data_IF_865703166294
#
_entry.id   IF_865703166294
#
_cell.length_a   1.000
_cell.length_b   1.000
_cell.length_c   1.000
_cell.angle_alpha   90.00
_cell.angle_beta   90.00
_cell.angle_gamma   90.00
#
_symmetry.space_group_name_H-M   'P 1'
#
loop_
_entity.id
_entity.type
_entity.pdbx_description
1 polymer ?
#
# COMPACT_ATOMS: atom_id res chain seq x y z
N UNK A 1 1.19 -7.19 -27.05
CA UNK A 1 0.92 -7.15 -25.86
C UNK A 1 0.56 -5.68 -25.14
N UNK A 2 -0.41 -5.96 -24.41
CA UNK A 2 -1.33 -4.93 -24.26
C UNK A 2 -0.40 -4.72 -22.46
N UNK A 3 0.65 -3.63 -22.73
CA UNK A 3 1.07 -3.08 -21.34
C UNK A 3 0.37 -3.00 -19.94
N UNK A 4 -0.43 -3.93 -19.27
CA UNK A 4 -0.88 -3.74 -18.27
C UNK A 4 -0.28 -2.43 -17.37
N UNK A 5 -0.46 -1.55 -17.22
CA UNK A 5 0.46 -1.00 -16.43
C UNK A 5 -0.69 -0.23 -15.64
N UNK A 6 -0.46 0.11 -13.88
CA UNK A 6 -1.04 0.85 -13.36
C UNK A 6 0.11 1.98 -12.49
N UNK A 7 -0.67 2.65 -12.19
CA UNK A 7 -0.40 3.98 -11.64
C UNK A 7 -0.34 3.58 -9.96
N UNK A 8 0.36 3.60 -8.46
CA UNK A 8 0.40 3.44 -7.50
C UNK A 8 0.88 4.05 -7.01
N UNK A 9 0.63 3.99 -5.32
CA UNK A 9 1.06 4.82 -4.37
C UNK A 9 1.51 3.66 -3.63
N UNK A 10 3.08 3.45 -3.32
CA UNK A 10 3.17 2.62 -2.45
C UNK A 10 3.95 3.49 -0.83
N UNK A 11 3.01 2.90 -0.21
CA UNK A 11 3.27 3.45 1.55
C UNK A 11 4.06 3.06 1.79
N UNK A 12 5.36 3.21 2.56
CA UNK A 12 6.58 2.18 3.17
C UNK A 12 7.78 3.04 4.13
N UNK A 13 8.17 2.43 5.03
CA UNK A 13 9.04 3.08 5.37
C UNK A 13 10.14 3.07 4.59
N UNK A 14 11.45 4.03 5.54
CA UNK A 14 12.64 4.07 4.62
C UNK A 14 13.21 2.71 4.48
N UNK A 15 12.92 2.05 5.54
CA UNK A 15 14.00 0.44 5.84
C UNK A 15 13.44 -0.18 5.17
N UNK A 16 12.42 -0.10 4.21
CA UNK A 16 11.75 -1.11 3.46
C UNK A 16 11.86 -0.89 1.83
N UNK A 17 12.86 0.24 1.63
CA UNK A 17 12.90 0.42 0.16
C UNK A 17 13.84 -0.30 -0.54
N UNK A 18 14.12 -1.49 -0.16
CA UNK A 18 15.09 -2.91 -1.10
C UNK A 18 13.62 -3.85 -1.38
N UNK A 19 12.18 -3.69 -0.17
CA UNK A 19 11.51 -4.34 -0.88
C UNK A 19 10.53 -3.76 -1.75
N UNK A 20 10.44 -2.77 -2.02
CA UNK A 20 9.71 -2.23 -2.94
C UNK A 20 9.94 -2.63 -4.54
N UNK A 21 11.87 -2.79 -4.71
CA UNK A 21 12.33 -3.17 -5.82
C UNK A 21 11.89 -4.71 -6.60
N UNK A 22 11.54 -5.40 -4.78
CA UNK A 22 11.19 -7.07 -4.82
C UNK A 22 9.80 -7.39 -6.13
N UNK A 23 9.08 -6.43 -5.04
CA UNK A 23 7.32 -5.83 -5.24
C UNK A 23 7.23 -5.86 -6.45
N UNK A 24 7.77 -4.63 -7.61
CA UNK A 24 8.22 -4.25 -8.55
C UNK A 24 8.17 -5.58 -9.40
N UNK A 25 9.40 -6.31 -9.30
CA UNK A 25 9.72 -7.59 -10.20
C UNK A 25 8.75 -8.46 -9.93
N UNK A 26 8.24 -9.12 -8.88
CA UNK A 26 7.04 -9.64 -8.75
C UNK A 26 5.77 -9.57 -9.45
N UNK A 27 5.78 -8.18 -9.62
CA UNK A 27 4.32 -7.91 -10.43
C UNK A 27 4.65 -7.72 -11.71
N UNK A 28 5.50 -7.77 -12.29
CA UNK A 28 6.17 -7.66 -13.15
C UNK A 28 6.31 -8.86 -14.37
N UNK A 29 7.18 -10.30 -13.53
CA UNK A 29 7.16 -11.41 -13.63
C UNK A 29 4.97 -11.82 -13.86
N UNK A 30 4.90 -11.37 -13.18
CA UNK A 30 3.17 -11.57 -13.39
C UNK A 30 1.96 -10.58 -14.68
N UNK A 31 3.07 -10.19 -15.32
CA UNK A 31 2.12 -9.22 -16.23
C UNK A 31 1.68 -7.80 -15.89
N UNK A 32 1.84 -7.52 -14.73
CA UNK A 32 1.38 -6.16 -14.22
C UNK A 32 2.70 -5.08 -14.02
N UNK A 33 2.59 -4.13 -14.81
CA UNK A 33 3.88 -3.07 -14.41
C UNK A 33 2.96 -2.22 -13.45
N UNK A 34 3.77 -1.83 -12.68
CA UNK A 34 3.31 -0.81 -11.50
C UNK A 34 4.28 0.75 -11.67
N UNK A 35 3.34 1.56 -11.65
CA UNK A 35 4.12 3.04 -11.37
C UNK A 35 4.42 3.55 -10.37
N UNK A 36 5.28 3.37 -9.28
CA UNK A 36 5.19 4.50 -8.16
C UNK A 36 5.25 5.87 -8.19
N UNK A 37 4.42 6.64 -7.81
CA UNK A 37 5.07 7.63 -7.12
C UNK A 37 5.25 8.16 -5.73
N UNK A 38 5.66 6.86 -4.93
CA UNK A 38 6.02 7.91 -3.53
C UNK A 38 7.25 7.83 -3.75
N UNK A 39 8.05 8.61 -2.44
CA UNK A 39 9.13 9.28 -1.81
C UNK A 39 9.95 8.31 -0.94
N UNK A 40 10.63 7.98 -1.87
CA UNK A 40 11.94 6.53 -1.23
C UNK A 40 12.61 7.61 -0.27
N UNK A 41 14.08 7.59 0.51
CA UNK A 41 15.41 7.30 0.54
C UNK A 41 16.16 8.11 -0.42
N UNK A 42 15.79 7.57 -1.73
CA UNK A 42 16.42 8.34 -3.01
C UNK A 42 15.56 9.24 -3.39
N UNK A 43 14.42 9.85 -3.13
CA UNK A 43 14.36 11.41 -3.17
C UNK A 43 14.14 11.86 -2.15
N UNK A 44 15.24 12.39 -1.79
CA UNK A 44 15.10 13.39 0.12
C UNK A 44 14.19 14.20 -0.62
N UNK A 45 12.99 14.71 -0.23
CA UNK A 45 12.26 16.15 0.23
C UNK A 45 13.37 17.43 0.91
N UNK A 46 13.67 18.09 0.50
CA UNK A 46 14.26 19.47 0.88
C UNK A 46 13.59 20.24 2.01
N UNK A 47 12.14 19.54 1.94
CA UNK A 47 11.12 20.32 3.32
C UNK A 47 11.08 20.24 3.74
N UNK A 48 11.40 21.13 4.38
CA UNK A 48 11.14 21.04 6.53
C UNK A 48 9.79 21.66 7.28
N UNK A 49 9.03 21.63 6.55
CA UNK A 49 7.47 21.67 6.85
C UNK A 49 6.75 20.38 6.63
N UNK A 50 6.32 19.67 7.56
CA UNK A 50 5.44 18.54 7.13
C UNK A 50 4.27 18.94 6.30
N UNK A 51 3.22 19.65 6.50
CA UNK A 51 2.22 20.26 6.33
C UNK A 51 2.24 20.27 4.60
N UNK A 52 3.72 21.03 4.54
CA UNK A 52 4.18 21.57 2.81
C UNK A 52 4.33 20.22 2.42
N UNK A 53 5.09 18.74 2.72
CA UNK A 53 5.45 17.82 2.52
C UNK A 53 3.85 17.42 2.04
N UNK A 54 2.80 17.67 2.47
CA UNK A 54 1.71 16.68 2.65
C UNK A 54 1.05 16.96 1.69
N UNK A 55 0.69 18.15 1.22
CA UNK A 55 0.11 19.17 0.44
C UNK A 55 0.59 19.32 -0.49
N UNK A 56 1.92 19.46 -1.36
CA UNK A 56 2.42 19.61 -2.47
C UNK A 56 3.73 18.13 -3.32
N UNK A 57 3.61 17.38 -2.35
CA UNK A 57 3.98 16.42 -2.41
C UNK A 57 3.41 15.00 -2.47
N UNK A 58 2.65 14.72 -1.26
CA UNK A 58 2.26 13.65 -1.36
C UNK A 58 0.82 13.51 -1.61
N UNK A 59 0.09 14.54 -1.64
CA UNK A 59 -1.55 15.14 -2.06
C UNK A 59 -1.36 14.84 -4.00
N UNK A 60 -0.80 15.64 -4.35
CA UNK A 60 -0.42 14.97 -5.77
C UNK A 60 0.13 13.83 -6.38
N UNK A 61 1.12 13.17 -5.83
CA UNK A 61 1.50 12.19 -6.04
C UNK A 61 0.47 10.68 -5.92
N UNK A 62 -0.54 10.87 -4.61
CA UNK A 62 -1.89 10.34 -4.05
C UNK A 62 -2.54 10.73 -5.34
N UNK A 63 -2.79 11.45 -5.52
CA UNK A 63 -4.15 12.13 -6.71
C UNK A 63 -4.05 11.42 -8.07
N UNK A 64 -2.52 11.05 -8.42
CA UNK A 64 -2.19 10.92 -9.68
C UNK A 64 -2.26 9.36 -9.53
N UNK A 65 -1.73 8.93 -8.18
CA UNK A 65 -2.17 7.07 -8.36
C UNK A 65 -3.33 6.56 -8.40
N UNK A 66 -3.69 5.81 -9.04
CA UNK A 66 -5.15 4.98 -9.02
C UNK A 66 -5.51 4.34 -7.72
N UNK A 67 -4.28 3.46 -7.18
CA UNK A 67 -4.65 2.70 -6.01
C UNK A 67 -3.29 2.96 -5.39
N UNK A 68 -3.87 2.79 -3.85
CA UNK A 68 -2.48 2.79 -2.68
C UNK A 68 -2.07 1.45 -2.49
N UNK A 69 -0.71 1.29 -2.11
CA UNK A 69 -0.18 -0.12 -2.10
C UNK A 69 0.35 0.34 -0.64
N UNK A 70 -0.26 -0.68 0.82
CA UNK A 70 0.38 -0.35 2.19
C UNK A 70 1.45 -1.31 1.73
N UNK A 71 2.71 -1.65 1.63
CA UNK A 71 3.89 -2.89 2.17
C UNK A 71 4.24 -2.49 3.86
N UNK A 72 3.27 -3.72 4.41
CA UNK A 72 3.68 -3.96 5.79
C UNK A 72 4.56 -4.78 6.19
N UNK A 73 5.37 -3.82 6.90
CA UNK A 73 6.61 -4.50 7.61
C UNK A 73 6.64 -4.43 9.04
N UNK A 74 7.29 -5.09 9.61
CA UNK A 74 6.60 -5.15 11.22
C UNK A 74 6.92 -3.46 11.78
N UNK A 75 7.88 -2.17 10.90
CA UNK A 75 8.20 -1.46 11.65
C UNK A 75 7.01 -0.34 11.03
N UNK A 76 6.14 -0.73 10.15
CA UNK A 76 5.35 0.18 9.43
C UNK A 76 4.23 0.50 10.38
N UNK A 77 3.34 -0.01 11.11
CA UNK A 77 2.23 0.34 12.48
C UNK A 77 2.94 1.49 13.16
N UNK A 78 4.02 1.45 13.27
CA UNK A 78 4.00 2.66 14.33
C UNK A 78 4.55 4.16 13.31
N UNK A 79 4.80 3.91 11.99
CA UNK A 79 4.51 5.00 11.77
C UNK A 79 2.86 6.17 11.04
N UNK A 80 3.72 6.94 11.50
CA UNK A 80 2.72 8.31 11.41
C UNK A 80 2.09 8.82 10.26
N UNK A 81 3.19 8.75 9.29
CA UNK A 81 3.40 9.05 8.01
C UNK A 81 2.47 7.95 7.38
N UNK A 82 2.75 6.94 7.68
CA UNK A 82 1.51 5.56 6.79
C UNK A 82 0.24 6.00 7.04
N UNK A 83 0.36 5.83 8.26
CA UNK A 83 -1.20 6.33 8.88
C UNK A 83 -2.06 7.40 8.18
N UNK A 84 -1.24 8.68 8.40
CA UNK A 84 -1.44 9.51 7.73
C UNK A 84 -2.03 9.15 6.05
N UNK A 85 -1.25 8.96 4.94
CA UNK A 85 -1.28 8.07 3.89
C UNK A 85 -2.66 7.26 3.92
N UNK A 86 -2.73 6.67 4.40
CA UNK A 86 -3.70 5.88 4.16
C UNK A 86 -5.27 6.60 4.66
N UNK A 87 -5.34 7.34 5.39
CA UNK A 87 -6.25 7.97 5.66
C UNK A 87 -6.74 9.26 4.51
N UNK A 88 -5.92 9.99 4.07
CA UNK A 88 -6.34 10.95 3.02
C UNK A 88 -6.21 10.41 1.74
N UNK A 89 -5.71 8.62 1.20
CA UNK A 89 -6.31 7.82 0.22
C UNK A 89 -7.82 7.50 0.61
N UNK A 90 -8.26 7.37 1.77
CA UNK A 90 -9.95 6.80 2.27
C UNK A 90 -10.28 8.04 1.66
N UNK A 91 -10.07 8.90 2.09
CA UNK A 91 -10.59 10.52 1.99
C UNK A 91 -10.87 10.56 0.66
N UNK A 92 -10.36 9.91 -0.22
CA UNK A 92 -10.18 10.41 -1.76
C UNK A 92 -11.15 9.19 -2.76
N UNK A 93 -11.23 8.23 -1.74
CA UNK A 93 -12.50 7.21 -2.17
C UNK A 93 -11.42 6.35 -2.74
N UNK A 94 -10.13 6.40 -2.99
CA UNK A 94 -9.33 5.25 -3.50
C UNK A 94 -9.19 4.20 -2.70
N UNK A 95 -8.87 3.26 -3.82
CA UNK A 95 -8.61 1.85 -3.32
C UNK A 95 -7.45 1.98 -2.77
N UNK A 96 -7.49 0.72 -1.70
CA UNK A 96 -6.29 0.40 -0.30
C UNK A 96 -5.97 -0.70 -0.24
N UNK A 97 -4.82 -1.47 -0.80
CA UNK A 97 -4.39 -2.86 -0.72
C UNK A 97 -3.57 -2.96 0.30
N UNK A 98 -3.33 -3.65 1.55
CA UNK A 98 -1.86 -3.92 1.81
C UNK A 98 -1.46 -5.20 1.84
N UNK A 99 -0.36 -5.36 1.50
CA UNK A 99 0.82 -6.40 0.89
C UNK A 99 1.77 -6.52 2.17
N UNK A 100 1.27 -7.85 2.77
CA UNK A 100 2.61 -8.22 3.77
C UNK A 100 4.49 -8.61 3.13
N UNK A 101 5.33 -7.85 3.73
CA UNK A 101 6.48 -7.67 3.23
C UNK A 101 6.74 -9.69 3.36
N UNK A 102 8.04 -10.09 2.31
CA UNK A 102 8.41 -11.12 2.37
C UNK A 102 9.04 -11.93 3.72
N UNK A 103 8.66 -12.48 5.02
CA UNK A 103 9.37 -13.10 5.27
C UNK A 103 9.17 -12.10 6.76
N UNK A 104 8.13 -11.26 6.52
CA UNK A 104 7.04 -10.43 7.98
C UNK A 104 7.06 -11.62 8.80
N UNK A 105 7.49 -12.02 10.01
CA UNK A 105 6.85 -12.60 10.53
C UNK A 105 6.23 -12.10 12.22
N UNK A 106 5.00 -11.84 12.30
CA UNK A 106 4.56 -11.23 13.70
C UNK A 106 4.56 -9.01 13.43
N UNK A 107 4.80 -9.38 12.50
CA UNK A 107 3.97 -7.67 11.85
C UNK A 107 2.64 -7.40 12.37
N UNK A 108 2.29 -6.56 13.08
CA UNK A 108 0.89 -6.24 13.22
C UNK A 108 0.21 -5.11 11.93
N UNK A 109 -0.31 -4.54 11.14
CA UNK A 109 -1.06 -4.04 10.46
C UNK A 109 -1.51 -2.72 11.11
N UNK A 110 -1.12 -1.78 10.32
CA UNK A 110 -1.26 -0.24 10.99
C UNK A 110 -2.58 -0.23 11.25
N UNK A 111 -2.66 0.68 12.19
CA UNK A 111 -4.46 1.07 12.54
C UNK A 111 -5.36 1.75 11.07
N UNK A 112 -4.79 2.51 10.66
CA UNK A 112 -5.65 2.91 9.62
C UNK A 112 -5.86 2.04 8.49
N UNK A 113 -4.96 1.09 8.00
CA UNK A 113 -4.97 0.56 7.29
C UNK A 113 -5.99 -0.79 7.69
N UNK A 114 -6.17 -1.33 9.39
CA UNK A 114 -7.21 -1.62 9.54
C UNK A 114 -8.27 -1.64 9.32
N UNK A 115 -8.60 -0.15 9.31
CA UNK A 115 -9.89 0.36 9.18
C UNK A 115 -10.00 1.09 7.55
N UNK A 116 -9.42 1.21 6.95
CA UNK A 116 -9.75 1.40 5.51
C UNK A 116 -9.28 1.02 4.39
N UNK A 117 -8.71 -0.43 4.51
CA UNK A 117 -7.93 -1.63 3.38
C UNK A 117 -9.36 -2.13 2.69
N UNK A 118 -9.54 -2.43 1.32
CA UNK A 118 -9.81 -3.36 0.72
C UNK A 118 -9.47 -4.36 0.68
N UNK A 119 -8.66 -4.63 0.99
CA UNK A 119 -7.79 -6.21 0.97
C UNK A 119 -6.47 -5.76 1.24
N UNK A 120 -6.16 -6.89 1.94
CA UNK A 120 -4.47 -7.30 3.02
C UNK A 120 -4.48 -8.54 2.25
N UNK A 121 -2.90 -8.34 1.70
CA UNK A 121 -2.88 -10.03 0.81
C UNK A 121 -0.86 -10.18 1.23
N UNK A 122 -1.28 -11.53 1.03
CA UNK A 122 0.00 -11.87 1.36
C UNK A 122 1.02 -11.87 -0.22
N UNK A 123 2.34 -12.29 0.34
CA UNK A 123 3.46 -11.93 -0.94
C UNK A 123 3.52 -12.91 -1.78
N UNK A 124 2.05 -12.85 -2.89
CA UNK A 124 1.70 -13.75 -4.07
C UNK A 124 1.62 -12.60 -4.90
N UNK A 125 2.15 -12.72 -6.06
CA UNK A 125 2.02 -12.11 -7.57
C UNK A 125 0.45 -11.88 -7.85
N UNK A 126 -0.02 -12.90 -8.11
CA UNK A 126 -1.33 -13.09 -8.89
C UNK A 126 -3.12 -12.82 -7.61
N UNK A 127 -2.41 -13.05 -6.53
CA UNK A 127 -3.30 -12.47 -5.15
C UNK A 127 -3.02 -10.76 -5.09
N UNK A 128 -1.79 -9.89 -5.35
CA UNK A 128 -1.59 -8.74 -4.84
C UNK A 128 -2.44 -8.10 -6.48
N UNK A 129 -1.79 -8.63 -7.87
CA UNK A 129 -3.04 -8.17 -9.03
C UNK A 129 -4.04 -8.45 -8.63
N UNK A 130 -4.81 -9.35 -8.19
CA UNK A 130 -6.30 -9.26 -8.46
C UNK A 130 -6.71 -8.21 -7.30
N UNK A 131 -5.46 -8.12 -6.11
CA UNK A 131 -6.22 -7.25 -5.05
C UNK A 131 -6.61 -5.71 -5.59
N UNK A 132 -5.05 -5.55 -6.57
CA UNK A 132 -4.70 -3.94 -7.22
C UNK A 132 -5.93 -3.40 -7.80
N UNK A 133 -6.18 -4.52 -9.05
CA UNK A 133 -7.43 -4.98 -9.91
C UNK A 133 -9.22 -4.76 -9.49
N UNK A 134 -9.18 -5.12 -8.06
CA UNK A 134 -10.23 -4.72 -6.98
C UNK A 134 -11.12 -6.08 -7.86
N UNK A 135 -10.84 -7.13 -7.78
CA UNK A 135 -11.24 -8.52 -8.50
C UNK A 135 -11.45 -9.62 -6.71
N UNK A 136 -10.62 -9.08 -6.15
CA UNK A 136 -10.74 -9.65 -4.33
C UNK A 136 -10.25 -8.83 -3.47
N UNK A 137 -11.15 -8.68 -2.43
CA UNK A 137 -11.35 -8.07 -1.34
C UNK A 137 -10.70 -9.18 0.34
N UNK A 138 -10.17 -10.10 -0.39
CA UNK A 138 -9.53 -11.33 0.36
C UNK A 138 -8.78 -10.45 1.85
N UNK A 139 -8.96 -11.04 2.77
CA UNK A 139 -7.65 -10.32 4.00
C UNK A 139 -7.07 -11.51 4.47
N UNK A 140 -5.89 -11.47 4.58
CA UNK A 140 -5.22 -12.73 4.59
C UNK A 140 -3.92 -12.44 5.48
N UNK A 141 -3.66 -13.25 6.35
CA UNK A 141 -2.40 -13.10 7.58
C UNK A 141 -0.75 -13.36 6.37
N UNK A 142 0.46 -13.12 7.41
CA UNK A 142 1.47 -12.96 6.26
C UNK A 142 1.83 -14.28 5.46
N UNK A 143 1.14 -14.88 6.10
CA UNK A 143 0.93 -16.76 5.81
C UNK A 143 0.45 -17.16 4.55
N UNK A 144 -0.95 -16.13 4.13
CA UNK A 144 -1.63 -16.30 3.36
C UNK A 144 -2.58 -17.07 3.70
N UNK A 145 -3.12 -17.31 5.06
CA UNK A 145 -4.23 -18.03 5.62
C UNK A 145 -5.28 -16.21 6.07
N UNK A 146 -6.46 -17.28 5.85
CA UNK A 146 -7.63 -16.39 5.76
C UNK A 146 -7.40 -15.56 7.60
N UNK A 147 -8.13 -14.26 7.80
CA UNK A 147 -7.89 -13.53 8.83
C UNK A 147 -8.93 -13.73 9.15
N UNK A 148 -9.07 -13.70 10.44
CA UNK A 148 -10.20 -14.07 11.25
C UNK A 148 -11.51 -12.35 10.59
N UNK A 149 -12.80 -12.74 10.45
CA UNK A 149 -13.41 -11.93 10.29
C UNK A 149 -13.64 -10.64 11.07
N UNK A 150 -13.16 -9.47 10.94
CA UNK A 150 -13.19 -7.63 11.94
C UNK A 150 -14.63 -7.75 11.29
N UNK A 151 -15.21 -6.92 12.58
CA UNK A 151 -16.08 -6.24 12.47
C UNK A 151 -16.03 -4.55 12.04
N UNK A 152 -15.95 -4.75 10.59
CA UNK A 152 -15.77 -3.33 9.95
C UNK A 152 -16.77 -2.79 10.31
N UNK A 153 -16.85 -1.97 10.80
CA UNK A 153 -18.11 -0.81 10.84
C UNK A 153 -18.64 0.16 9.62
N UNK A 154 -18.86 -0.51 8.74
CA UNK A 154 -19.43 -0.01 7.76
C UNK A 154 -20.45 1.39 7.50
N UNK A 155 -19.76 2.38 7.53
CA UNK A 155 -20.60 3.43 7.18
C UNK A 155 -21.30 3.51 5.74
N UNK A 156 -22.09 3.08 5.88
CA UNK A 156 -23.67 3.14 4.97
C UNK A 156 -23.56 4.24 4.33
N UNK A 157 -24.06 4.49 3.15
CA UNK A 157 -23.62 5.39 1.63
C UNK A 157 -24.88 6.42 2.54
#
# INVERSE_FOLDING_TARGET
MTDNTRNTFISHIHEDDAGLGQLKSLLGNHGLTIRDSSITSDTPNNAKSPDYIKSEILAPAIKWAGVMIVYVSPGTKDSVYVNWEIEYVHRLGKRIVGVWEHGASGADVPDALDKYADAVVSWEGQRIIDAIEGRINDWQDESGQPREPRVIARFGC
#
